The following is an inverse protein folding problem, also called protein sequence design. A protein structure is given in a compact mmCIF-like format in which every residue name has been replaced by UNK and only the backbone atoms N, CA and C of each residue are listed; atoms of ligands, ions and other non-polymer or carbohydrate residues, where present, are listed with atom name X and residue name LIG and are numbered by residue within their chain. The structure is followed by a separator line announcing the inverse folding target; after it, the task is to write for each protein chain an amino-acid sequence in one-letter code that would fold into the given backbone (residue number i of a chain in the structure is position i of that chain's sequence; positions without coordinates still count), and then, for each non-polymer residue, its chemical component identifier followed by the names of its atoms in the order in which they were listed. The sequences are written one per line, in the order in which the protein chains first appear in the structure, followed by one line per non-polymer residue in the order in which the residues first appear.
data_IF_156699198502
#
_entry.id   IF_156699198502
#
_cell.length_a   1.000
_cell.length_b   1.000
_cell.length_c   1.000
_cell.angle_alpha   90.00
_cell.angle_beta   90.00
_cell.angle_gamma   90.00
#
_symmetry.space_group_name_H-M   'P 1'
#
loop_
_entity.id
_entity.type
_entity.pdbx_description
1 polymer ?
#
# COMPACT_ATOMS: atom_id res chain seq x y z
N UNK A 1 -48.04 -0.02 -30.51
CA UNK A 1 -49.32 -0.71 -31.38
C UNK A 1 -49.51 -2.09 -30.53
N UNK A 2 -49.99 -2.35 -29.34
CA UNK A 2 -50.11 -3.57 -28.59
C UNK A 2 -50.82 -4.91 -29.35
N UNK A 3 -50.56 -6.29 -28.94
CA UNK A 3 -51.57 -7.19 -28.25
C UNK A 3 -51.41 -8.16 -29.92
N UNK A 4 -50.99 -9.13 -29.27
CA UNK A 4 -51.85 -10.20 -30.15
C UNK A 4 -51.86 -11.58 -29.26
N UNK A 5 -52.80 -11.96 -28.18
CA UNK A 5 -52.44 -13.02 -27.50
C UNK A 5 -52.39 -14.53 -28.87
N UNK A 6 -51.63 -15.55 -27.75
CA UNK A 6 -51.88 -16.81 -27.85
C UNK A 6 -50.79 -17.71 -27.12
N UNK A 7 -51.83 -18.01 -25.68
CA UNK A 7 -52.44 -19.17 -25.70
C UNK A 7 -51.13 -20.18 -25.64
N UNK A 8 -51.59 -21.79 -25.05
CA UNK A 8 -52.21 -22.54 -23.61
C UNK A 8 -51.08 -23.57 -23.30
N UNK A 9 -51.35 -23.90 -22.25
CA UNK A 9 -50.38 -24.97 -21.56
C UNK A 9 -49.06 -24.89 -21.39
N UNK A 10 -48.87 -25.45 -20.23
CA UNK A 10 -48.70 -26.40 -19.57
C UNK A 10 -48.00 -25.96 -18.05
N UNK A 11 -48.83 -26.12 -16.80
CA UNK A 11 -50.03 -27.09 -16.31
C UNK A 11 -49.29 -28.28 -16.47
N UNK A 12 -48.64 -28.78 -14.89
CA UNK A 12 -49.20 -29.26 -13.97
C UNK A 12 -48.13 -29.77 -13.06
N UNK A 13 -48.18 -29.72 -11.20
CA UNK A 13 -47.14 -30.15 -10.18
C UNK A 13 -47.19 -31.17 -10.16
N UNK A 14 -46.69 -31.27 -8.55
CA UNK A 14 -46.90 -32.66 -7.85
C UNK A 14 -45.68 -33.56 -7.42
N UNK A 15 -44.95 -33.28 -6.57
CA UNK A 15 -45.01 -33.97 -5.61
C UNK A 15 -44.18 -35.11 -4.85
N UNK A 16 -43.68 -35.77 -3.26
CA UNK A 16 -43.52 -36.27 -2.84
C UNK A 16 -42.41 -37.39 -3.39
N UNK A 17 -41.34 -37.16 -2.69
CA UNK A 17 -41.02 -38.03 -1.38
C UNK A 17 -40.15 -37.73 -0.53
N UNK A 18 -40.75 -37.55 0.54
CA UNK A 18 -40.12 -38.23 2.05
C UNK A 18 -39.73 -39.22 2.36
N UNK A 19 -39.05 -39.02 3.68
CA UNK A 19 -38.68 -40.54 4.58
C UNK A 19 -37.09 -41.16 3.73
N UNK A 20 -36.17 -40.77 4.93
CA UNK A 20 -36.09 -41.68 6.30
C UNK A 20 -34.24 -41.21 7.06
N UNK A 21 -34.65 -41.66 8.11
CA UNK A 21 -32.90 -41.49 9.11
C UNK A 21 -32.65 -40.14 9.34
N UNK A 22 -32.33 -40.00 10.63
CA UNK A 22 -32.26 -40.46 11.75
C UNK A 22 -32.39 -39.74 13.23
N UNK A 23 -33.41 -39.61 14.10
CA UNK A 23 -33.10 -39.12 15.40
C UNK A 23 -32.06 -39.57 16.06
N UNK A 24 -31.52 -38.93 16.83
CA UNK A 24 -30.64 -39.76 18.44
C UNK A 24 -30.96 -38.68 19.37
N UNK A 25 -31.62 -38.65 20.50
CA UNK A 25 -31.55 -38.46 21.82
C UNK A 25 -30.59 -38.99 22.60
N UNK A 26 -29.71 -37.85 23.16
CA UNK A 26 -29.10 -37.94 24.53
C UNK A 26 -28.80 -36.50 25.62
N UNK A 27 -29.68 -36.63 26.26
CA UNK A 27 -29.29 -35.55 27.35
C UNK A 27 -28.18 -36.06 28.05
N UNK A 28 -27.15 -35.29 28.52
CA UNK A 28 -26.30 -35.62 29.53
C UNK A 28 -25.80 -34.44 30.34
N UNK A 29 -26.61 -33.52 30.85
CA UNK A 29 -26.46 -32.42 31.91
C UNK A 29 -25.23 -32.78 32.41
N UNK A 30 -24.18 -31.98 32.39
CA UNK A 30 -22.92 -31.57 34.01
C UNK A 30 -22.16 -30.72 33.54
N UNK A 31 -22.12 -29.52 34.10
CA UNK A 31 -20.64 -28.82 34.52
C UNK A 31 -19.85 -27.84 33.65
N UNK A 32 -20.57 -27.14 33.52
CA UNK A 32 -19.90 -25.26 33.48
C UNK A 32 -18.60 -25.63 34.21
N UNK A 33 -17.54 -26.27 33.77
CA UNK A 33 -16.27 -26.10 34.07
C UNK A 33 -15.78 -24.65 33.57
N UNK A 34 -15.76 -23.80 34.49
CA UNK A 34 -14.78 -22.13 34.50
C UNK A 34 -13.27 -22.38 34.09
N UNK A 35 -12.86 -23.15 32.61
CA UNK A 35 -12.02 -22.87 32.22
C UNK A 35 -10.96 -21.81 32.59
N UNK A 36 -10.58 -21.59 33.51
CA UNK A 36 -9.39 -21.00 33.71
C UNK A 36 -8.72 -19.86 32.49
N UNK A 37 -9.51 -18.62 32.56
CA UNK A 37 -8.51 -17.25 31.57
C UNK A 37 -7.05 -18.10 32.18
N UNK A 38 -6.06 -18.18 31.47
CA UNK A 38 -4.87 -18.62 31.63
C UNK A 38 -4.28 -17.17 31.22
N UNK A 39 -3.79 -16.64 31.86
CA UNK A 39 -2.90 -15.44 31.95
C UNK A 39 -2.16 -15.47 30.53
N UNK A 40 -2.89 -14.62 29.64
CA UNK A 40 -2.21 -14.46 28.32
C UNK A 40 -0.79 -13.58 28.68
N UNK A 41 0.25 -14.91 28.78
CA UNK A 41 1.83 -14.34 28.99
C UNK A 41 1.94 -13.22 28.01
N UNK A 42 1.88 -12.19 28.83
CA UNK A 42 2.61 -10.73 27.87
C UNK A 42 4.12 -10.86 27.45
N UNK A 43 4.01 -12.01 26.54
CA UNK A 43 5.52 -12.12 25.81
C UNK A 43 5.13 -10.70 25.11
N UNK A 44 6.35 -9.93 26.02
CA UNK A 44 6.69 -9.03 25.02
C UNK A 44 7.05 -9.07 24.05
N UNK A 45 6.15 -8.41 22.98
CA UNK A 45 6.71 -8.78 21.81
C UNK A 45 7.78 -8.23 21.12
N UNK A 46 8.91 -9.12 21.18
CA UNK A 46 10.08 -8.64 21.23
C UNK A 46 10.30 -7.66 19.93
N UNK A 47 11.08 -6.78 20.30
CA UNK A 47 11.36 -5.78 19.27
C UNK A 47 12.19 -6.08 18.53
N UNK A 48 11.86 -6.57 17.37
CA UNK A 48 12.65 -6.70 16.00
C UNK A 48 12.63 -5.52 15.33
N UNK A 49 13.05 -4.48 16.14
CA UNK A 49 14.12 -3.39 14.67
C UNK A 49 14.61 -4.60 13.76
N UNK A 50 14.12 -4.45 12.31
CA UNK A 50 14.30 -5.51 11.82
C UNK A 50 15.50 -5.40 10.79
N UNK A 51 16.60 -5.76 10.60
CA UNK A 51 17.95 -6.13 9.91
C UNK A 51 17.54 -5.45 8.42
N UNK A 52 17.88 -4.59 8.24
CA UNK A 52 17.87 -4.01 6.62
C UNK A 52 18.76 -4.67 6.11
N UNK A 53 18.63 -5.05 4.89
CA UNK A 53 19.34 -5.68 3.62
C UNK A 53 21.16 -4.99 3.75
N UNK A 54 21.12 -3.45 4.20
CA UNK A 54 21.95 -2.43 4.41
C UNK A 54 23.62 -2.60 4.85
N UNK A 55 22.71 -3.83 5.99
CA UNK A 55 23.40 -4.30 6.94
C UNK A 55 25.43 -5.01 6.23
N UNK A 56 25.21 -5.31 5.39
CA UNK A 56 26.69 -5.53 4.63
C UNK A 56 27.14 -4.70 3.64
N UNK A 57 27.04 -3.60 3.24
CA UNK A 57 27.28 -2.52 2.45
C UNK A 57 28.07 -1.48 2.59
N UNK A 58 29.54 -1.10 2.25
CA UNK A 58 30.31 -0.54 2.59
C UNK A 58 29.53 1.07 2.57
N UNK A 59 30.22 1.96 3.43
CA UNK A 59 29.77 3.52 3.04
C UNK A 59 29.84 4.15 0.94
N UNK A 60 31.20 4.05 0.86
CA UNK A 60 30.81 4.23 -0.65
C UNK A 60 30.06 3.24 -1.41
N UNK A 61 29.53 2.12 -1.37
CA UNK A 61 28.75 1.19 -2.18
C UNK A 61 27.31 2.16 -1.86
N UNK A 62 27.22 2.45 -0.69
CA UNK A 62 25.98 3.03 0.04
C UNK A 62 25.85 4.12 -0.63
N UNK A 63 26.55 5.23 -0.88
CA UNK A 63 26.72 6.49 -1.94
C UNK A 63 26.42 6.42 -3.26
N UNK A 64 27.22 5.16 -3.71
CA UNK A 64 26.80 4.86 -5.53
C UNK A 64 25.46 4.59 -5.49
N UNK A 65 25.09 3.62 -4.53
CA UNK A 65 23.17 3.15 -4.61
C UNK A 65 22.45 4.11 -4.48
N UNK A 66 22.59 5.00 -3.13
CA UNK A 66 21.74 6.22 -3.25
C UNK A 66 21.90 7.05 -4.46
N UNK A 67 22.97 7.48 -5.24
CA UNK A 67 22.72 8.24 -6.00
C UNK A 67 21.89 7.80 -7.11
N UNK A 68 22.19 6.57 -7.62
CA UNK A 68 21.65 5.62 -8.68
C UNK A 68 19.94 5.84 -8.29
N UNK A 69 19.76 5.20 -7.18
CA UNK A 69 18.10 4.99 -6.80
C UNK A 69 17.41 6.58 -6.94
N UNK A 70 17.94 7.68 -6.47
CA UNK A 70 17.95 8.89 -6.47
C UNK A 70 17.72 9.23 -7.91
N UNK A 71 18.28 9.01 -8.95
CA UNK A 71 18.35 9.33 -10.36
C UNK A 71 17.24 9.03 -11.23
N UNK A 72 17.15 7.42 -10.46
CA UNK A 72 15.88 6.68 -10.87
C UNK A 72 14.79 6.89 -10.59
N UNK A 73 14.77 6.98 -9.30
CA UNK A 73 13.24 8.16 -8.80
C UNK A 73 12.71 9.38 -9.01
N UNK A 74 13.68 10.66 -9.65
CA UNK A 74 13.72 11.33 -10.18
C UNK A 74 12.90 11.46 -11.51
N UNK A 75 14.18 10.66 -12.84
CA UNK A 75 13.19 9.81 -13.39
C UNK A 75 12.14 9.15 -13.68
N UNK A 76 11.49 8.54 -12.11
CA UNK A 76 10.43 7.95 -12.30
C UNK A 76 9.48 9.07 -12.24
N UNK A 77 9.43 9.66 -11.29
CA UNK A 77 8.52 10.58 -10.61
C UNK A 77 8.35 11.64 -12.17
N UNK A 78 9.34 12.22 -12.87
CA UNK A 78 8.87 13.30 -14.21
C UNK A 78 8.49 12.73 -15.15
N UNK A 79 8.31 11.04 -15.29
CA UNK A 79 8.02 10.10 -16.09
C UNK A 79 6.11 10.31 -15.93
N UNK A 80 5.87 9.67 -14.36
CA UNK A 80 4.53 9.21 -13.67
C UNK A 80 4.07 10.67 -13.86
N UNK A 81 4.26 11.78 -13.68
CA UNK A 81 3.57 13.04 -13.66
C UNK A 81 3.10 13.46 -15.25
N UNK A 82 4.06 13.07 -16.08
CA UNK A 82 3.27 13.61 -17.74
C UNK A 82 2.56 12.51 -18.00
N UNK A 83 2.86 10.94 -17.48
CA UNK A 83 1.51 9.93 -17.84
C UNK A 83 0.35 10.43 -17.02
N UNK A 84 0.25 10.91 -16.09
CA UNK A 84 -1.12 10.56 -14.89
C UNK A 84 -1.29 12.18 -15.11
N UNK A 85 -0.63 13.24 -15.56
CA UNK A 85 -1.28 14.78 -16.05
C UNK A 85 -1.40 15.19 -14.38
N UNK A 86 -0.51 14.44 -14.00
CA UNK A 86 -0.29 15.24 -12.59
C UNK A 86 0.56 16.10 -12.13
N UNK A 87 0.65 17.33 -11.24
CA UNK A 87 2.08 18.27 -10.96
C UNK A 87 2.37 18.06 -9.54
N UNK A 88 3.64 18.68 -9.46
CA UNK A 88 4.22 18.32 -8.00
C UNK A 88 3.84 19.39 -7.35
N UNK A 89 3.95 19.67 -5.89
CA UNK A 89 3.86 20.59 -5.42
C UNK A 89 4.46 22.16 -5.73
N UNK A 90 3.86 23.21 -6.04
CA UNK A 90 4.49 24.85 -6.11
C UNK A 90 5.68 24.87 -5.12
N UNK A 91 5.79 24.24 -4.04
CA UNK A 91 6.89 24.38 -3.27
C UNK A 91 7.91 23.07 -3.51
N UNK A 92 8.85 23.16 -4.54
CA UNK A 92 9.70 21.76 -5.02
C UNK A 92 10.58 21.01 -4.03
N UNK A 93 11.04 21.81 -2.60
CA UNK A 93 11.40 21.35 -1.46
C UNK A 93 10.75 19.76 -1.02
N UNK A 94 9.14 19.81 -1.03
CA UNK A 94 8.66 18.95 -0.61
C UNK A 94 8.63 17.60 -1.50
N UNK A 95 8.65 17.41 -2.87
CA UNK A 95 9.40 16.74 -3.86
C UNK A 95 10.02 15.70 -3.66
N UNK A 96 11.43 16.91 -3.68
CA UNK A 96 12.37 16.57 -3.08
C UNK A 96 12.76 15.78 -1.86
N UNK A 97 12.41 16.13 -1.13
CA UNK A 97 12.60 15.19 0.31
C UNK A 97 11.39 14.19 0.08
N UNK A 98 10.33 13.94 -0.11
CA UNK A 98 9.61 12.37 -0.71
C UNK A 98 10.68 11.55 -1.72
N UNK A 99 11.30 12.53 -2.99
CA UNK A 99 11.83 11.51 -3.84
C UNK A 99 13.14 10.67 -3.18
N UNK A 100 13.95 11.65 -2.37
CA UNK A 100 14.68 11.11 -1.16
C UNK A 100 14.39 9.97 -0.50
N UNK A 101 13.22 10.05 0.28
CA UNK A 101 12.57 8.97 1.33
C UNK A 101 12.20 7.52 -0.14
N UNK A 102 11.74 7.74 -1.01
CA UNK A 102 11.76 6.62 -1.55
C UNK A 102 13.06 5.87 -2.48
N UNK A 103 13.76 6.90 -2.77
CA UNK A 103 15.39 6.25 -2.84
C UNK A 103 16.13 5.15 -1.74
N UNK A 104 15.77 5.67 -0.57
CA UNK A 104 16.21 5.15 0.57
C UNK A 104 16.04 3.75 0.87
N UNK A 105 14.08 3.99 0.91
CA UNK A 105 13.08 2.71 1.29
C UNK A 105 13.57 2.02 -0.03
N UNK A 106 14.34 2.27 -1.18
CA UNK A 106 14.69 1.46 -2.58
C UNK A 106 15.23 0.77 -2.23
N UNK A 107 16.75 1.71 -1.69
CA UNK A 107 17.93 1.01 -1.30
C UNK A 107 18.13 0.08 -0.03
N UNK A 108 17.39 0.16 1.05
CA UNK A 108 16.98 -0.49 1.86
C UNK A 108 16.34 -1.68 2.22
N UNK A 109 15.08 -1.67 1.63
CA UNK A 109 13.94 -2.76 1.30
C UNK A 109 14.63 -2.95 -0.10
N UNK A 110 14.57 -2.51 -1.36
CA UNK A 110 14.86 -3.37 -2.02
C UNK A 110 13.26 -2.62 -3.42
N UNK A 111 12.49 -1.64 -2.87
CA UNK A 111 11.09 -1.16 -3.37
C UNK A 111 11.18 0.09 -2.41
N UNK A 112 10.46 0.80 -3.44
CA UNK A 112 10.37 2.66 -3.11
C UNK A 112 8.89 2.34 -2.05
N UNK A 113 9.01 2.20 -1.19
CA UNK A 113 7.97 2.61 -0.37
C UNK A 113 7.29 3.97 0.36
N UNK A 114 6.02 4.77 0.31
CA UNK A 114 5.85 5.87 0.63
C UNK A 114 6.58 6.32 1.89
N UNK A 115 7.15 7.10 2.08
CA UNK A 115 8.37 7.42 3.11
C UNK A 115 7.22 8.47 4.08
N UNK A 116 6.30 9.15 3.75
CA UNK A 116 5.02 10.05 4.81
C UNK A 116 4.22 9.07 5.29
N UNK A 117 4.44 7.55 5.74
CA UNK A 117 3.56 6.64 6.33
C UNK A 117 4.78 5.98 7.56
N UNK A 118 4.16 5.88 8.76
CA UNK A 118 4.31 4.68 9.36
C UNK A 118 4.17 3.38 9.44
N UNK A 119 4.83 2.70 9.42
CA UNK A 119 4.65 0.88 9.27
C UNK A 119 5.44 -0.11 10.67
N UNK A 120 4.51 -0.89 11.00
CA UNK A 120 5.10 -1.75 11.79
C UNK A 120 6.31 -2.52 11.91
N UNK A 121 5.95 -3.04 9.95
CA UNK A 121 6.91 -4.04 9.27
C UNK A 121 7.17 -3.50 8.27
N UNK A 122 8.46 -2.94 7.70
CA UNK A 122 8.61 -1.98 6.16
C UNK A 122 8.48 -3.43 5.60
N UNK A 123 9.57 -4.49 5.97
CA UNK A 123 9.76 -5.73 4.76
C UNK A 123 8.49 -6.12 4.37
N UNK A 124 7.55 -6.57 5.49
CA UNK A 124 6.25 -6.96 4.73
C UNK A 124 5.63 -6.22 3.82
N UNK A 125 4.94 -5.35 4.20
CA UNK A 125 4.51 -4.05 3.49
C UNK A 125 5.35 -4.03 2.50
N UNK A 126 6.66 -3.79 2.09
CA UNK A 126 6.99 -3.70 0.90
C UNK A 126 7.21 -5.11 -0.06
N UNK A 127 7.08 -6.37 0.32
CA UNK A 127 6.66 -7.67 -0.56
C UNK A 127 5.64 -7.65 -0.70
N UNK A 128 4.39 -7.03 -0.06
CA UNK A 128 2.99 -6.41 0.12
C UNK A 128 2.87 -6.06 -1.59
N UNK A 129 3.43 -5.20 -1.23
CA UNK A 129 3.34 -3.81 -2.52
C UNK A 129 2.38 -2.79 -3.02
N UNK A 130 1.01 -2.82 -1.51
CA UNK A 130 -0.15 -1.53 -1.47
C UNK A 130 0.60 -0.69 -1.39
N UNK A 131 1.67 -0.33 -0.43
CA UNK A 131 2.25 1.41 -0.35
C UNK A 131 3.55 1.48 -1.17
N UNK A 132 3.80 0.54 -2.05
CA UNK A 132 4.84 0.54 -3.05
C UNK A 132 4.80 1.78 -4.00
N UNK A 133 5.27 2.58 -4.49
CA UNK A 133 4.95 3.85 -5.29
C UNK A 133 5.47 3.50 -6.93
N UNK A 134 4.04 3.57 -7.07
CA UNK A 134 2.95 4.26 -7.17
C UNK A 134 2.26 3.28 -6.73
N UNK A 135 1.91 3.95 -5.24
CA UNK A 135 0.53 3.48 -3.74
C UNK A 135 -0.73 3.27 -4.84
N UNK A 136 -1.46 2.03 -4.35
CA UNK A 136 -2.60 1.85 -4.42
C UNK A 136 -3.65 2.67 -4.72
N UNK A 137 -3.80 3.81 -3.87
CA UNK A 137 -4.76 5.16 -3.71
C UNK A 137 -4.52 5.95 -5.07
N UNK A 138 -3.24 6.52 -5.02
CA UNK A 138 -2.61 6.58 -6.51
C UNK A 138 -3.04 6.27 -7.68
N UNK A 139 -2.97 4.85 -7.64
CA UNK A 139 -3.31 4.27 -9.07
C UNK A 139 -4.71 4.19 -9.49
N UNK A 140 -5.38 3.89 -8.37
CA UNK A 140 -6.71 4.11 -8.47
C UNK A 140 -7.84 5.54 -8.23
N UNK A 141 -7.38 6.04 -7.76
CA UNK A 141 -7.78 7.14 -7.55
C UNK A 141 -7.08 9.01 -7.41
N UNK A 142 -5.65 8.80 -7.91
CA UNK A 142 -4.96 9.61 -7.51
C UNK A 142 -4.59 10.83 -6.67
N UNK A 143 -4.52 9.96 -5.45
CA UNK A 143 -4.39 10.45 -3.92
C UNK A 143 -3.30 10.11 -3.56
N UNK A 144 -2.14 11.21 -3.54
CA UNK A 144 -1.02 11.29 -3.17
C UNK A 144 -1.13 11.94 -1.68
N UNK A 145 -1.34 11.34 -0.68
CA UNK A 145 -0.80 11.87 0.44
C UNK A 145 0.83 12.34 0.56
N UNK A 146 1.28 11.72 0.17
CA UNK A 146 3.33 11.95 0.05
C UNK A 146 3.39 13.80 -0.58
N UNK A 147 2.02 14.29 -1.17
CA UNK A 147 2.14 15.57 -2.23
C UNK A 147 2.97 15.40 -2.79
N UNK A 148 3.53 14.40 -3.73
CA UNK A 148 4.38 13.99 -5.04
C UNK A 148 3.25 13.91 -6.29
N UNK A 149 2.18 13.52 -6.32
CA UNK A 149 1.69 13.70 -7.34
C UNK A 149 -0.27 14.29 -6.76
N UNK A 150 0.40 15.80 -7.23
CA UNK A 150 -1.40 16.56 -7.09
C UNK A 150 -1.98 16.71 -8.20
N UNK A 151 -3.13 16.68 -8.32
CA UNK A 151 -4.45 17.05 -8.90
C UNK A 151 -4.21 18.81 -9.38
N UNK A 152 -4.69 18.82 -10.99
CA UNK A 152 -4.65 20.23 -10.76
C UNK A 152 -5.86 21.27 -9.87
N UNK A 153 -6.96 20.71 -9.16
CA UNK A 153 -7.34 20.96 -8.09
C UNK A 153 -7.12 21.08 -6.99
N UNK A 154 -5.50 20.62 -6.82
CA UNK A 154 -5.23 20.81 -5.67
C UNK A 154 -4.88 22.31 -5.33
N UNK A 155 -4.46 23.04 -4.79
CA UNK A 155 -4.24 24.30 -3.67
C UNK A 155 -2.87 24.25 -3.95
N UNK A 156 -2.31 23.53 -3.58
CA UNK A 156 -0.70 23.44 -3.13
C UNK A 156 0.09 22.29 -4.56
N UNK A 157 -1.00 22.17 -5.62
CA UNK A 157 -0.36 22.40 -6.80
C UNK A 157 0.24 23.33 -7.72
N UNK A 158 1.43 22.97 -8.13
CA UNK A 158 2.59 23.88 -8.55
C UNK A 158 1.78 23.44 -10.10
N UNK A 159 3.05 24.69 -11.32
CA UNK A 159 2.37 24.20 -12.80
C UNK A 159 4.07 23.01 -13.20
N UNK A 160 4.81 22.69 -12.46
CA UNK A 160 5.97 22.12 -12.32
C UNK A 160 5.50 20.65 -12.86
N UNK A 161 6.19 19.99 -13.92
CA UNK A 161 6.01 18.30 -14.07
C UNK A 161 7.42 17.66 -14.04
N UNK A 162 8.61 18.51 -13.90
CA UNK A 162 9.38 17.61 -14.21
C UNK A 162 10.72 18.81 -13.17
N UNK A 163 11.58 18.00 -12.49
CA UNK A 163 12.27 18.17 -11.77
C UNK A 163 13.95 17.76 -12.45
N UNK A 164 14.79 18.57 -12.11
CA UNK A 164 16.05 18.19 -12.25
C UNK A 164 16.80 17.29 -10.81
N UNK A 165 17.75 16.53 -11.56
CA UNK A 165 18.60 15.73 -10.26
C UNK A 165 19.26 16.54 -9.37
N UNK A 166 20.06 17.82 -10.00
CA UNK A 166 20.82 18.71 -9.34
C UNK A 166 19.62 19.43 -7.76
N UNK A 167 18.16 20.08 -8.40
CA UNK A 167 17.71 20.36 -7.47
C UNK A 167 17.30 19.47 -6.47
N UNK A 168 16.97 18.14 -6.67
CA UNK A 168 16.63 16.85 -5.63
C UNK A 168 17.79 17.02 -4.69
N UNK A 169 19.01 16.48 -5.22
CA UNK A 169 20.49 16.75 -4.62
C UNK A 169 20.47 18.08 -3.62
N UNK A 170 20.68 19.46 -3.94
CA UNK A 170 20.72 20.48 -3.68
C UNK A 170 19.46 20.68 -2.26
N UNK A 171 18.70 19.95 -2.57
CA UNK A 171 17.12 20.19 -1.40
C UNK A 171 17.79 19.33 -0.48
N UNK A 172 18.47 18.31 -0.68
CA UNK A 172 18.63 16.87 -0.10
C UNK A 172 19.85 17.16 0.75
N UNK A 173 20.60 18.16 0.58
CA UNK A 173 22.10 18.34 1.10
C UNK A 173 21.85 19.76 2.21
N UNK A 174 20.75 19.72 3.13
CA UNK A 174 20.96 20.80 4.17
C UNK A 174 20.10 20.19 5.54
N UNK A 175 20.18 18.67 5.51
CA UNK A 175 19.53 18.61 6.18
C UNK A 175 20.98 17.46 7.05
N UNK A 176 21.98 17.13 6.95
CA UNK A 176 22.97 16.69 7.63
C UNK A 176 24.02 17.76 8.00
N UNK A 177 23.43 18.61 9.35
CA UNK A 177 23.33 19.32 10.41
C UNK A 177 23.35 18.81 11.40
#
# INVERSE_FOLDING_TARGET
MVSIQSAILFLAPFLLALTTYAFSPSLRIISVASTRTTPRKFERRDTRCFESKDVNMTDEEREIAMEKALKAMTAFSNKYTENTGTFYCSDLSVPAVVIKGLAEHKVSLGAPLCPCRFYDDKEKEAKEGYWNCPCVPMRERHECHCMLFLTEDNDFAGNATTISFEEVKKSCGGMMG
#
